data_IF_573590221526
#
_entry.id   IF_573590221526
#
_cell.length_a   1.000
_cell.length_b   1.000
_cell.length_c   1.000
_cell.angle_alpha   90.00
_cell.angle_beta   90.00
_cell.angle_gamma   90.00
#
_symmetry.space_group_name_H-M   'P 1'
#
loop_
_entity.id
_entity.type
_entity.pdbx_description
1 polymer ?
#
# COMPACT_ATOMS: atom_id res chain seq x y z
N UNK A 1 -18.96 -12.54 31.37
CA UNK A 1 -18.48 -13.05 29.83
C UNK A 1 -17.25 -12.58 30.54
N UNK A 2 -16.16 -13.70 30.58
CA UNK A 2 -14.89 -12.73 30.17
C UNK A 2 -14.58 -12.49 28.53
N UNK A 3 -14.17 -10.99 28.72
CA UNK A 3 -14.44 -10.95 27.41
C UNK A 3 -12.84 -11.34 26.67
N UNK A 4 -12.73 -11.96 25.50
CA UNK A 4 -12.13 -12.90 24.48
C UNK A 4 -10.50 -11.59 24.98
N UNK A 5 -9.63 -12.46 25.37
CA UNK A 5 -7.75 -11.86 25.45
C UNK A 5 -7.42 -11.01 24.39
N UNK A 6 -6.95 -9.72 23.92
CA UNK A 6 -6.63 -9.37 22.46
C UNK A 6 -5.49 -10.13 22.38
N UNK A 7 -5.45 -10.68 21.31
CA UNK A 7 -4.43 -11.20 21.07
C UNK A 7 -3.35 -10.44 20.24
N UNK A 8 -3.52 -9.57 19.17
CA UNK A 8 -2.84 -8.63 18.69
C UNK A 8 -3.35 -7.11 18.74
N UNK A 9 -2.18 -6.40 19.00
CA UNK A 9 -2.62 -4.95 18.42
C UNK A 9 -2.25 -4.71 17.50
N UNK A 10 -2.43 -4.03 16.30
CA UNK A 10 -1.92 -3.69 15.23
C UNK A 10 -1.87 -1.86 15.10
N UNK A 11 -0.47 -1.35 15.03
CA UNK A 11 -0.83 0.01 15.07
C UNK A 11 0.22 0.86 13.38
N UNK A 12 -0.53 1.01 12.87
CA UNK A 12 0.12 2.17 12.04
C UNK A 12 -0.80 3.53 11.38
N UNK A 13 -0.59 4.56 11.10
CA UNK A 13 -1.18 5.65 11.02
C UNK A 13 -0.63 6.87 9.90
N UNK A 14 -1.07 7.87 9.73
CA UNK A 14 -0.86 9.53 9.69
C UNK A 14 -0.92 9.13 7.94
N UNK A 15 -0.66 8.23 7.27
CA UNK A 15 -1.37 8.08 5.57
C UNK A 15 -1.82 6.78 5.27
N UNK A 16 -2.30 6.83 4.61
CA UNK A 16 -3.21 5.39 3.68
C UNK A 16 -1.74 4.09 3.58
N UNK A 17 -1.11 4.76 3.15
CA UNK A 17 0.15 3.87 3.21
C UNK A 17 1.13 2.97 4.32
N UNK A 18 0.39 3.06 5.24
CA UNK A 18 0.89 2.97 6.60
C UNK A 18 -0.94 1.68 7.32
N UNK A 19 -1.90 2.57 7.29
CA UNK A 19 -3.43 1.76 7.42
C UNK A 19 -3.51 0.81 6.77
N UNK A 20 -3.80 1.45 5.60
CA UNK A 20 -4.53 -0.09 4.52
C UNK A 20 -3.08 -1.49 5.36
N UNK A 21 -1.72 -1.50 4.94
CA UNK A 21 -0.95 -2.33 5.38
C UNK A 21 -1.20 -3.27 6.48
N UNK A 22 -1.69 -1.90 7.98
CA UNK A 22 -2.02 -2.62 9.06
C UNK A 22 -3.39 -3.29 8.86
N UNK A 23 -4.31 -2.26 8.22
CA UNK A 23 -5.67 -3.64 7.89
C UNK A 23 -5.46 -4.10 6.95
N UNK A 24 -4.95 -5.27 6.15
CA UNK A 24 -3.98 -6.29 5.92
C UNK A 24 -3.45 -7.07 6.49
N UNK A 25 -2.65 -6.90 7.48
CA UNK A 25 -2.15 -7.49 8.59
C UNK A 25 -3.50 -8.32 9.36
N UNK A 26 -4.63 -7.03 10.38
CA UNK A 26 -5.45 -7.46 10.83
C UNK A 26 -6.27 -8.60 9.86
N UNK A 27 -6.74 -8.36 8.65
CA UNK A 27 -7.19 -9.53 7.70
C UNK A 27 -6.79 -11.05 7.52
N UNK A 28 -5.22 -10.63 7.35
CA UNK A 28 -3.77 -12.55 7.84
C UNK A 28 -4.44 -13.21 8.56
N UNK A 29 -4.26 -12.18 9.90
CA UNK A 29 -4.73 -12.87 11.19
C UNK A 29 -5.70 -13.61 11.64
N UNK A 30 -6.71 -12.89 10.66
CA UNK A 30 -8.62 -13.76 10.83
C UNK A 30 -8.27 -14.79 10.18
N UNK A 31 -7.64 -14.20 8.73
CA UNK A 31 -7.56 -15.65 8.14
C UNK A 31 -6.65 -17.00 8.23
N UNK A 32 -5.88 -16.85 9.07
CA UNK A 32 -5.01 -17.55 9.88
C UNK A 32 -6.09 -17.89 11.04
N UNK A 33 -7.16 -17.78 11.38
CA UNK A 33 -8.36 -18.70 12.33
C UNK A 33 -8.23 -17.50 14.02
N UNK A 34 -7.63 -16.49 13.89
CA UNK A 34 -7.61 -15.94 14.98
C UNK A 34 -9.23 -14.85 15.08
N UNK A 35 -9.92 -14.45 16.00
CA UNK A 35 -10.85 -13.81 16.24
C UNK A 35 -10.97 -12.14 16.02
N UNK A 36 -11.46 -12.11 15.07
CA UNK A 36 -11.59 -10.33 14.52
C UNK A 36 -11.74 -9.60 15.92
N UNK A 37 -12.16 -9.95 17.16
CA UNK A 37 -12.52 -9.33 18.27
C UNK A 37 -11.40 -9.39 19.20
N UNK A 38 -10.66 -10.45 18.81
CA UNK A 38 -9.21 -10.09 19.49
C UNK A 38 -8.20 -9.44 18.78
N UNK A 39 -8.17 -8.75 17.94
CA UNK A 39 -7.77 -7.89 16.99
C UNK A 39 -7.50 -6.36 17.25
N UNK A 40 -7.07 -5.70 17.50
CA UNK A 40 -6.98 -4.05 18.30
C UNK A 40 -6.31 -3.23 17.28
N UNK A 41 -6.97 -2.58 16.54
CA UNK A 41 -6.43 -1.64 15.75
C UNK A 41 -6.47 0.12 16.75
N UNK A 42 -4.98 0.56 16.53
CA UNK A 42 -4.40 1.94 16.83
C UNK A 42 -3.71 2.49 15.91
N UNK A 43 -4.44 3.79 15.87
CA UNK A 43 -3.97 4.57 14.93
C UNK A 43 -4.36 6.42 15.53
N UNK A 44 -4.35 7.10 14.80
CA UNK A 44 -4.53 8.67 15.18
C UNK A 44 -5.98 9.11 14.77
N UNK A 45 -6.35 10.19 15.71
CA UNK A 45 -7.15 10.46 15.28
C UNK A 45 -7.17 12.10 13.97
N UNK A 46 -6.61 12.08 13.26
CA UNK A 46 -6.12 12.76 11.80
C UNK A 46 -5.82 11.53 10.67
N UNK A 47 -6.19 12.24 9.46
CA UNK A 47 -6.15 11.50 8.18
C UNK A 47 -7.20 10.24 7.95
N UNK A 48 -6.69 9.13 6.93
CA UNK A 48 -7.35 8.74 6.23
C UNK A 48 -8.07 7.47 7.32
N UNK A 49 -7.68 7.05 8.51
CA UNK A 49 -7.60 6.54 9.67
C UNK A 49 -9.44 6.50 9.99
N UNK A 50 -9.88 7.65 10.38
CA UNK A 50 -10.77 8.23 10.66
C UNK A 50 -11.55 8.07 9.89
N UNK A 51 -11.72 7.21 8.92
CA UNK A 51 -12.65 6.68 7.65
C UNK A 51 -12.60 5.09 7.61
N UNK A 52 -11.22 4.72 7.53
CA UNK A 52 -11.11 3.45 7.09
C UNK A 52 -11.23 2.52 8.30
N UNK A 53 -10.58 2.96 9.77
CA UNK A 53 -10.82 2.31 11.18
C UNK A 53 -12.27 1.73 11.60
N UNK A 54 -12.99 2.85 11.63
CA UNK A 54 -14.56 1.96 11.68
C UNK A 54 -14.90 1.47 10.29
N UNK A 55 -14.41 1.35 9.03
CA UNK A 55 -15.26 0.72 8.06
C UNK A 55 -14.72 -0.99 7.93
N UNK A 56 -13.58 -0.72 8.93
CA UNK A 56 -12.52 -2.18 9.10
C UNK A 56 -13.61 -3.52 9.84
N UNK A 57 -14.37 -2.29 10.88
CA UNK A 57 -15.14 -3.95 11.84
C UNK A 57 -13.91 -4.18 12.95
N UNK A 58 -12.93 -3.84 12.90
CA UNK A 58 -11.96 -4.17 13.94
C UNK A 58 -12.36 -3.57 15.19
N UNK A 59 -12.40 -4.00 16.52
CA UNK A 59 -12.01 -3.03 17.61
C UNK A 59 -10.93 -2.41 17.47
N UNK A 60 -10.69 -0.55 17.54
CA UNK A 60 -10.04 0.10 17.19
C UNK A 60 -10.02 1.17 18.51
N UNK A 61 -8.85 2.37 18.39
CA UNK A 61 -8.40 3.58 19.40
C UNK A 61 -7.54 4.41 18.46
N UNK A 62 -8.58 5.48 18.22
CA UNK A 62 -7.43 7.02 17.82
C UNK A 62 -6.48 7.50 19.03
N UNK A 63 -5.49 8.19 18.68
CA UNK A 63 -4.92 8.66 19.55
C UNK A 63 -4.52 10.28 19.13
N UNK A 64 -5.15 11.11 19.79
CA UNK A 64 -4.17 12.66 19.45
C UNK A 64 -2.79 12.74 19.52
N UNK A 65 -2.25 12.17 18.03
CA UNK A 65 -0.62 12.13 18.08
C UNK A 65 -0.37 13.06 16.43
N UNK A 66 0.45 13.58 16.58
CA UNK A 66 1.05 14.83 15.75
C UNK A 66 2.08 14.36 14.91
N UNK A 67 2.37 14.33 13.56
CA UNK A 67 3.98 13.91 13.32
C UNK A 67 5.04 15.30 13.33
N UNK A 68 6.01 14.95 13.97
CA UNK A 68 7.12 16.61 13.44
C UNK A 68 7.15 16.91 12.38
N UNK A 69 6.99 17.80 12.48
CA UNK A 69 7.55 18.68 11.11
C UNK A 69 8.76 19.06 10.59
N UNK A 70 9.03 18.68 9.61
CA UNK A 70 10.78 18.96 9.03
C UNK A 70 10.89 20.54 9.04
N UNK A 71 9.92 21.54 9.44
CA UNK A 71 10.33 22.77 9.46
C UNK A 71 10.23 22.81 10.80
N UNK A 72 10.97 24.19 10.89
CA UNK A 72 11.12 24.87 12.70
C UNK A 72 9.40 25.81 12.35
N UNK A 73 8.74 25.26 13.11
CA UNK A 73 7.06 25.59 12.97
C UNK A 73 6.50 25.73 14.50
N UNK A 74 6.09 26.93 15.05
CA UNK A 74 5.20 26.81 16.55
C UNK A 74 4.41 25.65 16.77
N UNK A 75 4.51 25.19 15.56
CA UNK A 75 3.12 23.64 15.80
C UNK A 75 4.20 22.50 16.10
N UNK A 76 5.27 22.77 16.43
CA UNK A 76 6.47 21.40 16.99
C UNK A 76 6.22 21.74 18.55
N UNK A 77 6.18 23.28 18.98
CA UNK A 77 6.29 23.24 20.51
C UNK A 77 5.02 22.57 21.25
N UNK A 78 3.74 22.75 20.76
CA UNK A 78 3.24 21.05 20.82
C UNK A 78 2.95 19.28 20.49
N UNK A 79 4.00 19.42 19.95
CA UNK A 79 4.51 17.85 19.91
C UNK A 79 4.76 17.30 20.87
N UNK A 80 5.38 17.29 21.92
CA UNK A 80 6.20 16.88 22.87
C UNK A 80 4.96 16.72 23.95
N UNK A 81 4.52 17.90 24.85
CA UNK A 81 3.44 17.23 25.15
C UNK A 81 2.00 16.52 25.11
N UNK A 82 1.53 16.72 23.46
CA UNK A 82 1.19 15.37 22.67
C UNK A 82 1.83 13.92 22.41
N UNK A 83 2.58 13.97 22.75
CA UNK A 83 3.28 12.78 22.62
C UNK A 83 3.43 12.01 23.49
N UNK A 84 3.63 12.89 24.94
CA UNK A 84 3.50 12.28 26.11
C UNK A 84 2.44 12.06 26.22
N UNK A 85 1.18 12.67 26.04
CA UNK A 85 -0.63 12.67 26.48
C UNK A 85 -0.37 10.84 25.83
N UNK A 86 -0.45 11.17 24.74
CA UNK A 86 -0.65 9.70 23.70
C UNK A 86 0.04 8.84 24.39
N UNK A 87 1.20 8.72 24.47
CA UNK A 87 1.87 7.67 25.03
C UNK A 87 1.50 6.94 26.46
N UNK A 88 1.07 7.84 27.21
CA UNK A 88 0.34 7.96 28.56
C UNK A 88 -0.61 6.85 28.25
N UNK A 89 -1.75 7.39 27.46
CA UNK A 89 -3.26 6.74 26.65
C UNK A 89 -2.34 5.29 26.26
N UNK A 90 -2.10 5.28 25.26
CA UNK A 90 -1.35 4.25 24.67
C UNK A 90 -0.96 3.29 25.91
N UNK A 91 -0.34 3.59 26.82
CA UNK A 91 0.19 2.66 27.94
C UNK A 91 -1.39 2.08 28.70
N UNK A 92 -2.15 3.00 29.24
CA UNK A 92 -3.50 2.57 29.62
C UNK A 92 -4.13 1.35 28.85
N UNK A 93 -4.26 2.00 27.63
CA UNK A 93 -4.82 1.04 26.56
C UNK A 93 -4.17 -0.43 26.63
N UNK A 94 -3.15 -0.57 26.36
CA UNK A 94 -2.16 -1.94 26.43
C UNK A 94 -2.34 -2.32 27.61
N UNK A 95 -2.42 -1.84 28.81
CA UNK A 95 -2.58 -2.42 30.12
C UNK A 95 -4.24 -3.22 30.29
N UNK A 96 -5.00 -2.84 30.02
CA UNK A 96 -6.35 -2.89 29.72
C UNK A 96 -6.20 -4.37 28.71
N UNK A 97 -5.57 -3.92 27.26
CA UNK A 97 -5.75 -4.99 26.41
C UNK A 97 -5.45 -6.06 26.56
N UNK A 98 -4.22 -6.30 27.15
CA UNK A 98 -2.69 -6.85 27.42
C UNK A 98 -2.73 -7.57 26.35
N UNK A 99 -2.31 -7.28 25.33
CA UNK A 99 -2.16 -8.14 23.88
C UNK A 99 -0.91 -8.70 24.03
N UNK A 100 -0.86 -10.16 23.42
CA UNK A 100 0.17 -11.56 23.08
C UNK A 100 0.97 -10.82 22.61
N UNK A 101 0.78 -9.79 21.57
CA UNK A 101 2.01 -9.31 20.50
C UNK A 101 1.30 -7.80 20.04
N UNK A 102 2.49 -6.80 19.47
CA UNK A 102 2.18 -5.27 19.32
C UNK A 102 2.87 -5.62 17.41
N UNK A 103 1.97 -4.76 16.72
CA UNK A 103 2.76 -5.06 15.27
C UNK A 103 2.59 -3.66 15.14
N UNK A 104 4.09 -3.21 14.65
CA UNK A 104 4.07 -1.48 14.80
C UNK A 104 4.53 -1.49 12.90
N UNK A 105 3.37 -1.40 12.13
CA UNK A 105 3.78 -0.80 10.47
C UNK A 105 4.17 0.43 9.91
N UNK A 106 4.71 1.05 11.01
CA UNK A 106 5.39 2.68 10.46
C UNK A 106 4.45 3.34 10.89
N UNK A 107 5.06 5.15 10.33
CA UNK A 107 4.30 6.26 10.56
C UNK A 107 4.23 6.71 12.09
N UNK A 108 4.12 8.02 12.32
CA UNK A 108 4.38 8.34 13.25
C UNK A 108 3.09 8.11 14.86
N UNK A 109 1.94 7.40 14.06
CA UNK A 109 0.92 7.36 14.57
C UNK A 109 1.21 5.69 15.63
N UNK A 110 2.35 5.12 15.05
CA UNK A 110 2.39 3.90 15.25
C UNK A 110 3.38 3.67 16.37
N UNK A 111 4.23 5.22 16.90
CA UNK A 111 5.15 5.17 18.03
C UNK A 111 4.90 5.06 19.65
N UNK A 112 3.45 5.69 19.94
CA UNK A 112 2.75 5.29 21.02
C UNK A 112 2.90 4.17 21.91
N UNK A 113 2.31 3.46 20.87
CA UNK A 113 1.34 2.07 21.15
C UNK A 113 2.57 1.16 21.17
N UNK A 114 3.94 1.61 20.67
CA UNK A 114 5.34 0.57 20.21
C UNK A 114 5.49 0.85 21.23
N UNK A 115 6.05 1.88 21.65
CA UNK A 115 6.77 2.65 22.75
C UNK A 115 6.26 1.86 24.14
N UNK A 116 4.92 2.25 24.20
CA UNK A 116 4.21 1.30 25.58
C UNK A 116 4.16 -0.19 25.42
N UNK A 117 4.10 -0.83 24.65
CA UNK A 117 4.20 -2.45 24.40
C UNK A 117 5.44 -2.93 25.12
N UNK A 118 6.71 -1.49 24.42
CA UNK A 118 8.03 -2.14 25.16
C UNK A 118 8.59 -1.68 27.07
N UNK A 119 7.47 -0.77 27.34
CA UNK A 119 7.69 -0.21 28.34
C UNK A 119 6.99 -1.05 29.27
N UNK A 120 6.23 -2.06 28.86
CA UNK A 120 5.25 -2.84 29.34
C UNK A 120 5.43 -4.62 29.30
N UNK A 121 6.94 -4.77 28.73
CA UNK A 121 7.51 -5.65 28.49
C UNK A 121 6.60 -6.86 27.39
N UNK A 122 5.43 -6.26 26.72
CA UNK A 122 5.06 -6.96 25.22
C UNK A 122 5.67 -6.96 24.36
N UNK A 123 6.11 -8.51 23.63
CA UNK A 123 6.94 -8.60 22.80
C UNK A 123 6.00 -7.80 21.02
N UNK A 124 6.93 -6.88 20.47
CA UNK A 124 6.38 -5.98 19.28
C UNK A 124 7.41 -7.12 17.99
N UNK A 125 6.75 -6.89 17.05
CA UNK A 125 7.69 -7.22 15.52
C UNK A 125 7.01 -5.30 14.50
N UNK A 126 8.36 -5.54 14.09
CA UNK A 126 8.05 -3.68 13.59
C UNK A 126 8.51 -4.38 11.72
N UNK A 127 7.51 -3.97 11.22
CA UNK A 127 6.83 -4.08 9.89
C UNK A 127 7.81 -3.11 8.87
N UNK A 128 8.53 -3.28 7.68
CA UNK A 128 8.98 -2.55 6.83
C UNK A 128 8.71 -3.04 5.67
N UNK A 129 7.96 -2.53 4.63
CA UNK A 129 8.18 -3.16 3.60
C UNK A 129 8.21 -1.96 2.30
N UNK A 130 8.99 -0.78 3.01
CA UNK A 130 9.62 -0.08 2.19
C UNK A 130 11.52 -0.22 1.93
N UNK A 131 11.96 -0.17 0.79
CA UNK A 131 13.46 -0.50 0.45
C UNK A 131 14.38 0.21 1.82
N UNK A 132 13.66 1.35 2.06
CA UNK A 132 14.68 2.75 2.95
C UNK A 132 13.61 2.44 4.20
N UNK A 133 14.16 2.24 5.12
CA UNK A 133 13.04 2.14 6.36
C UNK A 133 13.16 3.48 7.13
N UNK A 134 11.26 3.88 7.78
CA UNK A 134 11.21 5.08 7.68
C UNK A 134 11.96 5.04 9.26
N UNK A 135 11.78 6.81 9.88
CA UNK A 135 12.38 7.15 10.89
C UNK A 135 11.93 6.05 12.10
N UNK A 136 10.79 5.94 12.96
CA UNK A 136 10.00 5.43 13.90
C UNK A 136 10.21 3.73 13.64
N UNK A 137 10.54 3.08 12.48
CA UNK A 137 10.76 1.75 12.01
C UNK A 137 12.14 1.68 12.92
N UNK A 138 13.13 2.42 12.23
CA UNK A 138 14.72 2.14 12.43
C UNK A 138 14.56 2.32 14.13
N UNK A 139 13.98 3.52 15.00
CA UNK A 139 14.27 3.66 15.84
C UNK A 139 13.83 2.67 16.34
N UNK A 140 12.65 1.80 16.73
CA UNK A 140 11.97 1.19 17.51
C UNK A 140 12.38 -0.27 16.95
N UNK A 141 12.77 -0.74 16.30
CA UNK A 141 13.74 -2.29 15.62
C UNK A 141 14.74 -2.64 16.63
N UNK A 142 15.11 -1.30 17.08
CA UNK A 142 16.43 -1.45 18.01
C UNK A 142 16.00 -2.39 18.80
N UNK A 143 15.10 -3.23 19.32
CA UNK A 143 14.02 -3.28 21.01
C UNK A 143 12.92 -4.65 20.45
N UNK A 144 12.69 -4.45 18.92
CA UNK A 144 12.06 -5.49 18.67
C UNK A 144 12.22 -6.93 18.84
N UNK A 145 10.88 -8.11 19.48
CA UNK A 145 11.47 -9.07 18.82
C UNK A 145 12.05 -9.79 17.35
N UNK A 146 11.37 -9.10 16.35
CA UNK A 146 11.68 -9.26 14.67
C UNK A 146 11.45 -8.11 14.01
N UNK A 147 11.79 -7.97 13.04
CA UNK A 147 12.17 -6.89 11.80
C UNK A 147 11.15 -7.79 10.70
N UNK A 148 10.04 -7.71 10.32
CA UNK A 148 9.44 -8.06 9.09
C UNK A 148 10.12 -6.90 7.79
N UNK A 149 10.51 -7.77 6.59
CA UNK A 149 10.68 -6.58 5.43
C UNK A 149 10.33 -7.24 4.96
N UNK A 150 10.12 -6.49 3.30
CA UNK A 150 9.63 -7.04 1.85
C UNK A 150 10.90 -7.43 1.17
N UNK A 151 11.72 -7.01 1.21
CA UNK A 151 13.10 -6.67 0.15
C UNK A 151 14.17 -7.16 1.21
N UNK A 152 14.80 -8.03 0.36
CA UNK A 152 16.46 -8.09 0.94
C UNK A 152 17.18 -7.09 1.22
N UNK A 153 18.35 -7.31 2.45
CA UNK A 153 19.49 -6.37 2.16
C UNK A 153 18.68 -5.24 3.33
N UNK A 154 17.67 -4.98 3.81
CA UNK A 154 17.48 -4.42 4.94
C UNK A 154 18.35 -4.28 6.39
N UNK A 155 18.60 -3.06 6.21
CA UNK A 155 19.27 -2.77 7.53
C UNK A 155 19.10 -2.65 8.83
N UNK A 156 17.60 -3.16 9.06
CA UNK A 156 16.91 -3.45 10.31
C UNK A 156 17.46 -4.40 11.45
N UNK A 157 17.72 -4.68 12.63
CA UNK A 157 18.07 -5.72 13.60
C UNK A 157 17.27 -7.12 13.26
N UNK A 158 17.47 -7.95 13.07
CA UNK A 158 16.56 -8.98 13.30
C UNK A 158 15.73 -9.02 12.40
N UNK A 159 15.74 -8.41 10.88
CA UNK A 159 15.44 -8.73 9.70
C UNK A 159 15.12 -10.04 9.26
N UNK A 160 13.78 -10.62 9.03
CA UNK A 160 13.46 -11.49 8.12
C UNK A 160 12.21 -11.53 7.37
N UNK A 161 12.59 -11.96 6.26
CA UNK A 161 12.34 -11.58 5.25
C UNK A 161 11.08 -12.03 4.89
N UNK A 162 9.78 -11.50 5.20
CA UNK A 162 8.65 -11.95 5.27
C UNK A 162 7.52 -11.35 3.86
N UNK A 163 7.62 -10.71 3.29
CA UNK A 163 6.91 -9.90 2.30
C UNK A 163 6.11 -8.71 3.03
N UNK A 164 5.86 -8.11 1.70
CA UNK A 164 5.09 -6.81 2.32
C UNK A 164 3.59 -7.13 2.44
N UNK A 165 2.62 -6.28 3.80
CA UNK A 165 0.95 -6.90 3.75
C UNK A 165 0.82 -6.77 2.70
N UNK A 166 0.15 -7.67 2.24
CA UNK A 166 -1.05 -7.47 1.07
C UNK A 166 -2.49 -7.52 1.57
N UNK A 167 -3.74 -6.88 0.89
CA UNK A 167 -5.34 -7.41 1.58
C UNK A 167 -5.10 -8.73 1.18
N UNK A 168 -6.34 -9.60 1.47
CA UNK A 168 -6.49 -10.41 1.55
C UNK A 168 -7.25 -10.93 -0.17
N UNK A 169 -8.16 -9.89 0.01
CA UNK A 169 -9.11 -9.69 -1.67
C UNK A 169 -7.74 -9.69 -2.79
N UNK A 170 -7.01 -9.12 -2.33
CA UNK A 170 -5.77 -9.01 -3.80
C UNK A 170 -5.13 -10.24 -3.65
N UNK A 171 -4.32 -10.56 -2.43
CA UNK A 171 -3.95 -12.06 -2.50
C UNK A 171 -4.42 -13.17 -3.21
N UNK A 172 -5.70 -13.11 -2.88
CA UNK A 172 -6.67 -14.15 -3.39
C UNK A 172 -7.40 -13.96 -5.34
N UNK A 173 -6.78 -12.96 -5.58
CA UNK A 173 -7.28 -12.34 -6.80
C UNK A 173 -6.38 -13.43 -8.27
N UNK A 174 -7.49 -13.88 -8.82
CA UNK A 174 -7.41 -14.81 -10.19
C UNK A 174 -8.00 -13.62 -11.07
N UNK A 175 -6.85 -12.75 -11.87
CA UNK A 175 -6.76 -11.71 -12.74
C UNK A 175 -7.85 -12.11 -13.69
N UNK A 176 -7.57 -13.90 -14.27
CA UNK A 176 -7.58 -13.73 -15.71
C UNK A 176 -9.45 -14.58 -15.62
N UNK A 177 -9.83 -15.18 -14.41
CA UNK A 177 -10.71 -15.40 -14.09
C UNK A 177 -12.26 -14.16 -13.51
N UNK A 178 -11.41 -13.44 -13.23
CA UNK A 178 -12.51 -12.40 -12.49
C UNK A 178 -12.06 -10.88 -13.60
N UNK A 179 -11.75 -11.29 -14.74
CA UNK A 179 -11.44 -10.09 -15.33
C UNK A 179 -13.25 -9.71 -16.09
N UNK A 180 -13.78 -10.56 -17.08
CA UNK A 180 -14.74 -10.27 -17.50
C UNK A 180 -15.84 -9.54 -16.92
N UNK A 181 -15.90 -10.07 -15.43
CA UNK A 181 -16.93 -9.17 -14.37
C UNK A 181 -16.40 -8.23 -13.74
N UNK A 182 -14.67 -7.76 -13.60
CA UNK A 182 -14.28 -6.68 -13.39
C UNK A 182 -14.06 -5.68 -14.35
N UNK A 183 -14.32 -5.90 -15.74
CA UNK A 183 -14.79 -4.95 -16.90
C UNK A 183 -16.54 -4.57 -16.78
N UNK A 184 -17.08 -5.63 -16.30
CA UNK A 184 -17.95 -5.07 -16.41
C UNK A 184 -18.76 -4.26 -15.18
N UNK A 185 -18.12 -4.82 -14.21
CA UNK A 185 -18.08 -3.68 -13.29
C UNK A 185 -17.66 -2.35 -13.00
N UNK A 186 -16.51 -2.06 -13.94
CA UNK A 186 -15.94 -0.83 -13.99
C UNK A 186 -16.37 0.13 -15.35
N UNK A 187 -17.51 -0.84 -16.22
CA UNK A 187 -18.07 -0.14 -17.11
C UNK A 187 -17.10 -0.28 -18.53
N UNK A 188 -16.14 -1.12 -18.35
CA UNK A 188 -14.85 -1.16 -19.40
C UNK A 188 -15.03 -2.36 -20.69
N UNK A 189 -14.65 -1.76 -21.72
CA UNK A 189 -15.12 -2.65 -23.01
C UNK A 189 -14.29 -3.96 -22.63
N UNK A 190 -14.58 -5.15 -23.63
CA UNK A 190 -14.22 -6.72 -23.55
C UNK A 190 -13.07 -7.11 -24.15
N UNK A 191 -13.09 -6.32 -25.22
CA UNK A 191 -12.53 -6.31 -26.13
C UNK A 191 -11.34 -5.41 -26.76
N UNK A 192 -11.18 -4.09 -25.90
CA UNK A 192 -10.32 -3.24 -25.45
C UNK A 192 -8.89 -3.63 -24.71
N UNK A 193 -8.00 -3.03 -25.26
CA UNK A 193 -6.67 -2.98 -24.61
C UNK A 193 -6.71 -1.91 -23.15
N UNK A 194 -6.91 -2.36 -22.03
CA UNK A 194 -7.06 -1.18 -21.10
C UNK A 194 -6.43 -1.03 -20.18
N UNK A 195 -5.32 0.06 -20.36
CA UNK A 195 -4.77 0.94 -19.66
C UNK A 195 -5.03 1.46 -18.02
N UNK A 196 -4.98 0.89 -16.81
CA UNK A 196 -5.60 1.81 -15.88
C UNK A 196 -4.35 2.74 -15.29
N UNK A 197 -4.48 4.20 -14.95
CA UNK A 197 -3.47 4.81 -14.44
C UNK A 197 -4.12 4.94 -12.89
N UNK A 198 -2.70 4.35 -12.23
CA UNK A 198 -3.29 4.70 -10.37
C UNK A 198 -2.27 5.70 -9.67
N UNK A 199 -2.14 6.46 -9.43
CA UNK A 199 -0.91 7.12 -8.55
C UNK A 199 -1.19 7.29 -6.60
N UNK A 200 -1.65 6.77 -6.70
CA UNK A 200 -2.24 7.08 -5.42
C UNK A 200 -3.27 7.78 -4.75
N UNK A 201 -3.72 7.95 -3.70
CA UNK A 201 -5.29 8.73 -3.44
C UNK A 201 -4.82 10.49 -3.40
N UNK A 202 -3.93 11.08 -3.57
CA UNK A 202 -3.56 12.16 -4.31
C UNK A 202 -3.54 12.53 -5.35
N UNK A 203 -3.54 11.41 -6.58
CA UNK A 203 -3.18 11.23 -7.70
C UNK A 203 -1.63 11.79 -7.69
N UNK A 204 -1.19 12.40 -9.42
CA UNK A 204 0.26 12.69 -9.66
C UNK A 204 0.01 13.58 -10.80
N UNK A 205 0.02 14.80 -10.22
CA UNK A 205 -0.08 15.84 -11.58
C UNK A 205 1.39 15.88 -12.69
N UNK A 206 2.24 15.50 -12.39
CA UNK A 206 3.03 14.98 -14.55
C UNK A 206 2.49 13.63 -14.96
N UNK A 207 2.35 13.25 -14.28
CA UNK A 207 1.30 11.09 -14.79
C UNK A 207 0.44 12.02 -15.09
N UNK A 208 -0.59 12.51 -14.40
CA UNK A 208 -2.31 12.83 -15.30
C UNK A 208 -1.76 14.02 -16.49
N UNK A 209 -0.94 14.64 -16.34
CA UNK A 209 -0.59 15.83 -17.69
C UNK A 209 0.11 14.39 -18.87
N UNK A 210 0.56 13.98 -18.48
CA UNK A 210 1.19 12.58 -19.66
C UNK A 210 0.22 11.68 -20.32
N UNK A 211 -0.45 11.50 -18.94
CA UNK A 211 -1.46 10.94 -19.57
C UNK A 211 -2.97 11.20 -20.73
N UNK A 212 -3.01 13.35 -19.82
CA UNK A 212 -3.75 13.10 -21.24
C UNK A 212 -3.40 14.01 -22.12
N UNK A 213 -1.60 13.99 -22.41
CA UNK A 213 -1.42 14.14 -23.82
C UNK A 213 -1.42 13.47 -24.50
N UNK A 214 -1.01 12.26 -24.07
CA UNK A 214 -1.14 10.31 -24.57
C UNK A 214 -2.68 10.35 -25.50
N UNK A 215 -3.50 10.72 -24.35
CA UNK A 215 -5.37 10.55 -24.73
C UNK A 215 -5.84 11.22 -25.66
N UNK A 216 -5.17 12.74 -25.94
CA UNK A 216 -5.25 13.38 -27.06
C UNK A 216 -4.67 12.90 -28.49
N UNK A 217 -3.39 12.48 -28.55
CA UNK A 217 -2.74 11.95 -29.27
C UNK A 217 -3.28 10.45 -30.20
N UNK A 218 -4.00 9.80 -29.17
CA UNK A 218 -4.52 8.54 -29.46
C UNK A 218 -6.11 8.37 -29.63
N UNK A 219 -6.97 10.16 -29.48
CA UNK A 219 -8.07 10.79 -30.01
C UNK A 219 -8.95 9.38 -30.86
N UNK A 220 -8.39 8.96 -32.13
CA UNK A 220 -9.16 8.12 -32.77
C UNK A 220 -9.06 6.31 -32.22
N UNK A 221 -8.20 6.02 -31.21
CA UNK A 221 -7.83 5.26 -31.01
C UNK A 221 -9.16 4.18 -30.60
N UNK A 222 -9.77 3.02 -31.26
CA UNK A 222 -11.08 2.30 -31.27
C UNK A 222 -10.55 0.98 -30.17
N UNK A 223 -9.17 0.50 -30.15
CA UNK A 223 -8.80 -0.57 -29.46
C UNK A 223 -8.14 -0.25 -28.61
N UNK A 224 -8.24 0.99 -28.01
CA UNK A 224 -7.53 1.33 -26.46
C UNK A 224 -8.43 1.78 -25.16
N UNK A 225 -8.88 1.63 -24.12
CA UNK A 225 -9.24 2.46 -23.56
C UNK A 225 -8.18 2.54 -22.14
N UNK A 226 -8.81 4.06 -21.80
CA UNK A 226 -7.95 4.41 -20.44
C UNK A 226 -9.02 4.44 -19.26
N UNK A 227 -8.82 3.94 -17.84
CA UNK A 227 -9.26 4.23 -16.85
C UNK A 227 -8.36 5.25 -15.78
N UNK A 228 -8.18 6.47 -15.42
CA UNK A 228 -7.69 7.18 -14.61
C UNK A 228 -8.08 8.02 -13.69
N UNK A 229 -7.44 7.16 -12.48
CA UNK A 229 -7.80 7.80 -11.05
C UNK A 229 -6.91 8.85 -11.01
N UNK A 230 -7.16 10.15 -10.78
CA UNK A 230 -6.76 11.42 -11.04
C UNK A 230 -6.14 11.82 -9.59
N UNK A 231 -6.93 11.52 -8.70
CA UNK A 231 -6.96 12.12 -7.40
C UNK A 231 -7.89 12.69 -7.15
N UNK A 232 -8.78 12.77 -6.28
CA UNK A 232 -9.62 14.06 -5.63
C UNK A 232 -9.72 15.00 -5.76
N UNK A 233 -8.48 15.94 -5.26
CA UNK A 233 -7.88 17.12 -5.54
C UNK A 233 -7.47 17.63 -7.39
N UNK A 234 -7.52 17.32 -8.48
CA UNK A 234 -7.28 17.01 -9.36
C UNK A 234 -8.39 16.57 -10.38
N UNK A 235 -9.89 16.52 -10.37
CA UNK A 235 -10.92 16.51 -10.78
C UNK A 235 -11.01 17.04 -11.94
N UNK A 236 -11.13 18.49 -11.10
CA UNK A 236 -11.45 20.19 -11.77
C UNK A 236 -10.68 20.30 -12.69
N UNK A 237 -8.98 19.89 -12.36
CA UNK A 237 -8.65 19.97 -13.95
C UNK A 237 -7.96 18.77 -15.24
N UNK A 238 -8.48 18.07 -14.41
CA UNK A 238 -8.86 16.68 -15.50
C UNK A 238 -8.99 16.81 -16.65
N UNK A 239 -8.90 16.23 -17.91
CA UNK A 239 -9.33 16.16 -19.16
C UNK A 239 -10.76 15.67 -18.79
N UNK A 240 -11.48 16.07 -19.76
CA UNK A 240 -13.00 15.69 -20.23
C UNK A 240 -13.21 14.15 -20.56
N UNK A 241 -13.82 12.89 -19.84
CA UNK A 241 -13.82 11.92 -19.95
C UNK A 241 -14.44 11.82 -21.74
N UNK A 242 -14.03 11.00 -22.71
CA UNK A 242 -14.49 10.06 -23.37
C UNK A 242 -15.23 9.11 -23.76
N UNK A 243 -16.42 8.45 -24.49
CA UNK A 243 -17.11 7.93 -24.13
C UNK A 243 -17.32 6.46 -24.98
N UNK A 244 -15.77 6.87 -26.10
CA UNK A 244 -15.50 5.63 -26.87
C UNK A 244 -16.46 4.94 -27.95
N UNK A 245 -16.83 5.81 -28.70
CA UNK A 245 -18.04 5.81 -29.39
C UNK A 245 -17.24 6.17 -31.11
N UNK A 246 -16.56 6.65 -30.96
CA UNK A 246 -15.64 7.22 -32.32
C UNK A 246 -14.18 7.14 -32.67
N UNK A 247 -13.73 6.82 -30.93
CA UNK A 247 -12.31 6.79 -30.77
C UNK A 247 -12.09 6.37 -29.34
N UNK A 248 -11.03 6.34 -28.58
CA UNK A 248 -10.14 5.93 -27.30
C UNK A 248 -11.82 6.38 -26.15
N UNK A 249 -11.77 5.10 -25.75
CA UNK A 249 -12.68 5.13 -24.57
C UNK A 249 -11.33 6.30 -22.92
N UNK A 250 -12.14 7.10 -22.39
CA UNK A 250 -11.06 7.67 -21.00
C UNK A 250 -12.40 7.90 -20.36
N UNK A 251 -12.10 7.07 -19.25
CA UNK A 251 -12.57 7.26 -17.92
C UNK A 251 -11.88 7.87 -16.79
N UNK A 252 -12.60 9.16 -16.63
CA UNK A 252 -11.76 10.06 -15.12
C UNK A 252 -12.09 9.91 -13.65
N UNK A 253 -11.60 9.60 -12.83
CA UNK A 253 -12.74 9.29 -11.48
C UNK A 253 -11.30 9.72 -10.83
N UNK A 254 -11.95 10.25 -9.73
CA UNK A 254 -11.19 10.88 -8.89
C UNK A 254 -10.59 10.24 -7.74
N UNK A 255 -11.43 8.91 -7.25
CA UNK A 255 -11.26 7.86 -5.68
C UNK A 255 -11.59 6.22 -6.74
N UNK A 256 -10.54 5.67 -6.40
CA UNK A 256 -10.79 4.14 -6.63
C UNK A 256 -11.13 3.07 -5.42
N UNK A 257 -11.98 2.92 -5.03
CA UNK A 257 -12.00 2.14 -3.94
C UNK A 257 -11.79 0.77 -4.34
N UNK A 258 -12.48 -0.06 -5.43
CA UNK A 258 -12.34 -1.07 -5.81
C UNK A 258 -10.92 -1.68 -6.63
N UNK A 259 -9.79 -1.39 -6.04
CA UNK A 259 -8.70 -1.65 -6.98
C UNK A 259 -8.11 -3.18 -6.94
N UNK A 260 -9.14 -3.86 -6.42
CA UNK A 260 -8.98 -5.84 -6.54
C UNK A 260 -9.62 -5.72 -8.20
N UNK A 261 -11.23 -5.09 -8.24
CA UNK A 261 -11.29 -5.07 -10.22
C UNK A 261 -10.43 -4.40 -10.87
N UNK A 262 -10.07 -3.47 -10.36
CA UNK A 262 -9.28 -2.67 -11.33
C UNK A 262 -8.01 -3.53 -11.76
N UNK A 263 -7.01 -3.99 -10.87
CA UNK A 263 -6.25 -5.04 -10.99
C UNK A 263 -6.68 -6.19 -11.95
N UNK A 264 -8.13 -7.20 -11.92
CA UNK A 264 -8.69 -7.61 -12.87
C UNK A 264 -8.73 -7.27 -13.71
N UNK A 265 -9.25 -5.91 -14.31
CA UNK A 265 -9.45 -5.82 -15.24
C UNK A 265 -8.80 -5.07 -16.36
N UNK A 266 -7.49 -4.32 -15.79
CA UNK A 266 -6.35 -3.91 -16.78
C UNK A 266 -5.73 -4.65 -17.68
N UNK A 267 -4.72 -4.67 -18.51
CA UNK A 267 -3.90 -5.50 -18.82
C UNK A 267 -2.63 -4.95 -18.84
N UNK A 268 -2.78 -3.18 -18.52
CA UNK A 268 -1.48 -2.58 -18.04
C UNK A 268 -1.79 -1.76 -16.63
N UNK A 269 -1.21 -1.29 -16.31
CA UNK A 269 -1.22 -0.32 -15.11
C UNK A 269 0.33 0.64 -15.38
N UNK A 270 0.01 2.45 -15.30
CA UNK A 270 0.94 3.04 -15.46
C UNK A 270 0.19 3.36 -13.45
N UNK A 271 1.46 3.49 -12.37
CA UNK A 271 1.76 3.77 -11.12
C UNK A 271 2.96 4.42 -10.84
N UNK A 272 2.98 5.14 -9.40
CA UNK A 272 4.00 5.48 -8.57
C UNK A 272 4.62 4.27 -7.99
N UNK A 273 5.75 4.45 -7.45
CA UNK A 273 6.55 3.07 -6.84
C UNK A 273 6.52 3.24 -5.39
N UNK A 274 5.43 3.19 -4.75
CA UNK A 274 4.94 2.89 -3.65
C UNK A 274 5.03 1.90 -3.09
N UNK A 275 5.70 1.09 -2.32
CA UNK A 275 5.93 -0.08 -1.94
C UNK A 275 4.89 -1.04 -1.73
N UNK A 276 4.10 -0.60 -1.26
CA UNK A 276 2.33 -1.17 -1.08
C UNK A 276 2.14 -1.42 -2.40
N UNK A 277 2.32 -0.72 -3.04
CA UNK A 277 1.55 -0.75 -4.73
C UNK A 277 2.48 -1.84 -5.38
N UNK A 278 3.83 -1.74 -5.12
CA UNK A 278 4.80 -2.70 -5.87
C UNK A 278 4.48 -4.18 -5.15
N UNK A 279 4.25 -4.08 -3.95
CA UNK A 279 3.96 -5.67 -3.58
C UNK A 279 2.15 -6.39 -4.19
N UNK A 280 1.74 -4.98 -4.62
CA UNK A 280 -0.27 -5.40 -4.74
C UNK A 280 0.44 -6.38 -6.20
N UNK A 281 0.90 -5.31 -6.83
CA UNK A 281 1.23 -5.64 -8.43
C UNK A 281 2.05 -6.94 -9.08
N UNK A 282 2.97 -6.79 -8.01
CA UNK A 282 3.85 -8.00 -7.81
C UNK A 282 3.00 -9.65 -7.14
N UNK A 283 1.83 -9.36 -6.23
CA UNK A 283 1.14 -10.03 -5.81
C UNK A 283 -0.16 -11.05 -6.61
N UNK A 284 -0.16 -10.01 -7.57
CA UNK A 284 -1.40 -10.57 -8.73
C UNK A 284 -0.48 -10.40 -10.01
N UNK A 285 0.81 -10.71 -10.12
CA UNK A 285 1.06 -10.41 -11.40
C UNK A 285 0.62 -9.53 -12.97
N UNK A 286 0.14 -8.30 -12.06
CA UNK A 286 -0.08 -7.50 -13.37
C UNK A 286 0.96 -6.47 -13.80
N UNK A 287 0.89 -6.51 -15.01
CA UNK A 287 1.84 -5.41 -15.71
C UNK A 287 2.04 -4.46 -15.73
N UNK A 288 3.34 -3.32 -15.23
CA UNK A 288 2.87 -2.23 -15.09
C UNK A 288 4.02 -1.45 -15.50
N UNK A 289 3.93 0.03 -16.09
CA UNK A 289 4.95 1.10 -16.29
C UNK A 289 4.72 1.75 -14.68
N UNK A 290 5.82 1.83 -14.31
CA UNK A 290 6.33 2.52 -12.73
C UNK A 290 6.48 3.93 -13.04
N UNK A 291 6.31 4.61 -12.26
CA UNK A 291 6.79 6.22 -12.36
C UNK A 291 7.23 6.62 -10.89
N UNK A 292 8.13 6.39 -10.58
CA UNK A 292 8.51 6.62 -9.52
C UNK A 292 8.09 8.60 -8.98
N UNK A 293 8.03 9.21 -7.78
CA UNK A 293 8.05 10.15 -7.46
C UNK A 293 9.18 10.39 -6.78
N UNK A 294 9.71 11.26 -7.27
CA UNK A 294 11.12 11.82 -7.49
C UNK A 294 11.22 12.75 -6.09
N UNK A 295 10.29 13.51 -5.36
CA UNK A 295 9.94 13.86 -4.05
C UNK A 295 9.62 12.97 -3.16
N UNK A 296 9.80 11.99 -2.92
CA UNK A 296 10.16 10.63 -2.12
C UNK A 296 10.76 10.66 -1.63
N UNK A 297 11.03 10.91 -0.16
CA UNK A 297 11.60 10.95 1.18
C UNK A 297 12.96 9.89 0.79
N UNK A 298 13.99 10.40 0.56
CA UNK A 298 15.38 9.22 0.58
C UNK A 298 15.18 8.72 -0.68
N UNK A 299 14.42 8.83 -1.53
CA UNK A 299 13.73 8.50 -3.15
C UNK A 299 14.06 7.03 -2.99
N UNK A 300 13.25 6.68 -1.74
CA UNK A 300 12.22 5.12 -1.57
C UNK A 300 11.77 4.40 -3.14
N UNK A 301 10.87 5.73 -3.65
CA UNK A 301 9.51 5.03 -4.55
C UNK A 301 10.95 4.31 -5.41
N UNK A 302 12.25 5.41 -5.77
CA UNK A 302 12.78 4.51 -7.54
C UNK A 302 13.48 3.20 -6.64
N UNK A 303 14.13 3.23 -5.37
CA UNK A 303 14.73 2.09 -4.90
C UNK A 303 13.43 0.42 -4.87
N UNK A 304 12.06 0.96 -4.46
CA UNK A 304 11.03 0.24 -4.80
C UNK A 304 10.60 -0.42 -5.84
N UNK A 305 10.53 0.68 -7.11
CA UNK A 305 10.15 0.66 -8.94
C UNK A 305 11.65 -0.34 -8.91
N UNK A 306 12.55 -0.18 -8.45
CA UNK A 306 13.78 -1.24 -9.31
C UNK A 306 13.46 -2.44 -8.64
N UNK A 307 13.00 -2.77 -7.64
CA UNK A 307 13.01 -3.97 -7.32
C UNK A 307 12.63 -5.25 -8.33
N UNK A 308 11.16 -4.55 -9.22
CA UNK A 308 10.82 -5.11 -10.51
C UNK A 308 11.07 -5.12 -11.78
N UNK A 309 11.66 -3.75 -11.94
CA UNK A 309 11.90 -3.38 -13.20
C UNK A 309 13.29 -4.30 -13.33
N UNK A 310 14.06 -4.55 -12.46
CA UNK A 310 15.49 -5.12 -12.32
C UNK A 310 15.61 -6.80 -12.63
N UNK A 311 14.07 -7.23 -12.29
CA UNK A 311 13.59 -8.38 -12.60
C UNK A 311 12.89 -8.55 -13.94
N UNK A 312 12.64 -7.36 -14.79
CA UNK A 312 12.31 -7.64 -16.02
C UNK A 312 10.59 -7.68 -15.38
N UNK A 313 10.03 -7.35 -14.55
CA UNK A 313 8.35 -7.93 -13.69
C UNK A 313 7.94 -6.36 -14.12
N UNK A 314 8.58 -5.72 -14.25
CA UNK A 314 7.97 -4.00 -14.68
C UNK A 314 8.48 -3.01 -15.40
N UNK A 315 7.91 -1.86 -16.31
CA UNK A 315 9.05 -0.71 -16.72
C UNK A 315 9.01 0.47 -15.57
N UNK A 316 10.08 0.83 -16.06
CA UNK A 316 10.57 1.72 -15.10
C UNK A 316 10.81 3.02 -16.19
N UNK A 317 9.84 4.25 -15.94
CA UNK A 317 10.13 5.51 -16.58
C UNK A 317 10.29 6.79 -15.35
N UNK A 318 11.53 7.23 -15.53
CA UNK A 318 11.92 8.44 -14.66
C UNK A 318 11.03 9.27 -15.03
N UNK A 319 10.73 10.49 -13.89
CA UNK A 319 9.18 11.49 -14.29
C UNK A 319 9.82 12.16 -15.03
N UNK A 320 11.35 12.61 -15.19
CA UNK A 320 11.80 13.69 -15.64
C UNK A 320 11.65 13.45 -17.45
N UNK A 321 11.40 12.01 -17.66
CA UNK A 321 11.59 11.21 -19.05
C UNK A 321 10.53 11.11 -19.33
N UNK A 322 9.21 11.49 -18.41
CA UNK A 322 7.73 10.88 -18.89
C UNK A 322 6.89 11.97 -19.66
N UNK A 323 6.52 12.22 -20.45
CA UNK A 323 5.56 12.77 -21.35
C UNK A 323 4.69 12.12 -22.25
N UNK A 324 3.60 12.52 -22.84
CA UNK A 324 2.23 11.59 -23.41
C UNK A 324 3.17 10.43 -24.55
N UNK A 325 4.13 11.09 -25.31
CA UNK A 325 4.72 10.73 -26.77
C UNK A 325 4.95 9.25 -25.99
N UNK A 326 6.36 9.56 -24.73
CA UNK A 326 6.72 8.54 -24.24
C UNK A 326 5.80 7.33 -23.66
N UNK A 327 4.77 7.93 -23.02
CA UNK A 327 4.06 7.25 -22.59
C UNK A 327 3.32 6.46 -23.16
N UNK A 328 2.65 6.74 -24.26
CA UNK A 328 1.85 6.38 -26.04
C UNK A 328 3.19 5.07 -26.10
N UNK A 329 4.31 5.43 -26.76
CA UNK A 329 5.17 4.24 -27.07
C UNK A 329 5.43 3.22 -26.36
N UNK A 330 5.13 3.13 -25.06
CA UNK A 330 5.75 2.11 -24.11
C UNK A 330 4.17 0.93 -24.27
N UNK A 331 2.77 2.22 -24.09
CA UNK A 331 1.87 1.20 -24.32
C UNK A 331 1.49 0.15 -25.08
N UNK A 332 2.22 1.46 -26.38
CA UNK A 332 1.46 0.21 -28.05
C UNK A 332 2.63 -0.41 -28.01
N UNK A 333 3.78 -0.49 -27.43
CA UNK A 333 5.30 -1.75 -27.03
C UNK A 333 4.74 -2.67 -26.86
N UNK A 334 3.91 -2.44 -25.42
CA UNK A 334 3.57 -3.49 -24.83
C UNK A 334 1.45 -4.18 -25.20
N UNK A 335 1.49 -3.43 -26.28
CA UNK A 335 -0.18 -3.47 -26.31
C UNK A 335 0.23 -4.45 -28.11
N UNK A 336 0.85 -4.32 -29.03
CA UNK A 336 1.19 -5.26 -29.85
C UNK A 336 2.41 -6.42 -29.50
N UNK A 337 3.18 -5.85 -28.55
CA UNK A 337 3.85 -7.10 -27.96
C UNK A 337 3.00 -8.29 -27.06
N UNK A 338 2.66 -8.75 -27.05
CA UNK A 338 1.29 -9.84 -26.02
C UNK A 338 2.66 -10.61 -25.67
N UNK A 339 3.71 -11.08 -25.85
CA UNK A 339 4.50 -12.02 -25.45
C UNK A 339 5.31 -11.20 -24.27
N UNK A 340 5.67 -10.14 -24.49
CA UNK A 340 6.43 -9.23 -23.95
C UNK A 340 5.69 -9.06 -22.72
N UNK A 341 4.44 -8.57 -22.71
CA UNK A 341 3.15 -8.35 -21.69
C UNK A 341 3.30 -9.38 -20.96
N UNK A 342 2.86 -10.95 -21.48
CA UNK A 342 2.90 -11.91 -20.34
C UNK A 342 4.05 -12.14 -19.78
N UNK A 343 5.28 -12.27 -20.39
CA UNK A 343 6.83 -12.37 -19.88
C UNK A 343 6.33 -11.22 -18.37
N UNK A 344 6.36 -10.35 -18.34
CA UNK A 344 6.29 -9.15 -17.41
C UNK A 344 5.26 -9.31 -16.36
N UNK A 345 4.08 -9.80 -16.80
CA UNK A 345 2.86 -10.29 -16.11
C UNK A 345 3.60 -11.67 -14.87
N UNK A 346 4.24 -12.73 -15.61
CA UNK A 346 5.11 -14.28 -15.36
C UNK A 346 6.01 -13.19 -14.11
N UNK A 347 6.97 -13.00 -14.53
CA UNK A 347 7.63 -12.36 -13.56
C UNK A 347 7.29 -11.44 -12.35
N UNK A 348 6.43 -10.41 -12.60
CA UNK A 348 5.96 -10.07 -11.41
C UNK A 348 5.01 -11.05 -10.36
N UNK A 349 4.16 -12.14 -10.98
CA UNK A 349 3.97 -13.38 -10.10
C UNK A 349 4.84 -13.88 -9.31
N UNK A 350 5.75 -14.10 -9.73
CA UNK A 350 7.35 -15.12 -9.34
C UNK A 350 7.74 -13.88 -8.19
N UNK A 351 7.97 -12.68 -8.54
CA UNK A 351 8.53 -11.72 -7.46
C UNK A 351 7.81 -11.66 -6.47
N UNK A 352 6.48 -11.77 -6.29
CA UNK A 352 5.47 -11.70 -5.77
C UNK A 352 5.12 -12.81 -4.58
N UNK A 353 5.51 -13.98 -4.99
CA UNK A 353 5.49 -15.01 -4.11
C UNK A 353 6.24 -14.92 -2.70
N UNK A 354 7.18 -13.74 -2.36
CA UNK A 354 7.07 -13.75 -0.50
C UNK A 354 5.67 -12.75 -0.35
N UNK A 355 5.29 -12.15 -0.77
CA UNK A 355 3.83 -11.53 -0.23
C UNK A 355 2.78 -12.11 -0.22
N UNK A 356 2.48 -13.48 -0.09
CA UNK A 356 1.92 -14.73 -0.57
C UNK A 356 1.74 -15.49 -0.03
N UNK A 357 3.14 -15.62 0.71
CA UNK A 357 3.63 -17.31 1.30
C UNK A 357 3.05 -17.27 2.79
N UNK A 358 2.49 -16.10 3.37
CA UNK A 358 2.16 -15.85 4.86
C UNK A 358 2.92 -15.98 5.92
N UNK A 359 4.52 -15.83 5.15
CA UNK A 359 5.48 -15.96 6.07
C UNK A 359 5.08 -14.70 7.30
N UNK A 360 4.93 -13.91 6.92
CA UNK A 360 4.12 -12.25 7.91
C UNK A 360 3.62 -12.76 8.92
N UNK A 361 2.53 -13.59 8.41
CA UNK A 361 1.50 -13.84 9.87
C UNK A 361 2.12 -15.20 10.72
N UNK A 362 2.98 -15.83 10.12
CA UNK A 362 3.71 -17.30 11.07
C UNK A 362 4.85 -15.89 11.75
N UNK A 363 5.49 -15.09 11.93
CA UNK A 363 6.41 -14.47 12.52
C UNK A 363 5.52 -13.87 13.39
N UNK A 364 4.65 -13.09 13.33
CA UNK A 364 3.91 -12.28 14.25
C UNK A 364 3.25 -13.51 15.10
N UNK A 365 2.87 -14.47 14.74
CA UNK A 365 2.02 -15.66 15.62
C UNK A 365 3.13 -16.88 16.64
N UNK A 366 4.75 -16.97 15.84
CA UNK A 366 5.84 -17.03 16.68
C UNK A 366 5.98 -16.02 17.76
N UNK A 367 6.55 -15.03 17.43
CA UNK A 367 6.72 -13.86 18.14
C UNK A 367 5.34 -13.61 19.64
N UNK A 368 4.38 -13.84 19.22
CA UNK A 368 3.54 -13.43 20.38
C UNK A 368 3.42 -15.19 20.81
N UNK A 369 3.18 -15.95 20.75
CA UNK A 369 3.93 -17.30 21.22
C UNK A 369 5.26 -17.27 22.39
N UNK A 370 6.03 -16.75 21.93
CA UNK A 370 7.63 -17.00 22.58
C UNK A 370 7.26 -15.70 23.90
N UNK A 371 6.43 -14.81 23.81
CA UNK A 371 6.40 -13.44 24.76
C UNK A 371 5.35 -14.65 25.75
N UNK A 372 4.17 -15.17 25.54
CA UNK A 372 3.38 -15.85 26.10
C UNK A 372 4.45 -16.83 27.39
N UNK A 373 5.37 -17.23 27.22
CA UNK A 373 6.22 -17.90 27.51
C UNK A 373 7.16 -17.71 28.53
N UNK A 374 7.36 -16.19 28.67
CA UNK A 374 8.31 -15.66 29.75
C UNK A 374 6.56 -14.61 30.67
#
# INVERSE_FOLDING_TARGET
MNEPATFAVVTGGGTSGHVLPALAIAEGLVAAGHDRSAIHYVGTRRGVETRLAPAAGYPYTLLDVVGLQRSLSRRNLAFLPKLVRATRAARTLMRGLRPSVVINVGGYGSFPATWAARRLGVPYVVVSYDCRPGLVSKLMARRAAACAVAFEGSALPRAELTGAPVRQRIVALDRDRERPEARRELELPRDRFVVAVVCGSQGAVAVNRAVTDMVERFADRTDLAVYHVVGERNVGDAAPGRDGTSGILYRVIGYEDRMPQLYAAADLLVTRGGAGTIAELASVGAPAIVVPWPGAAENHQVDNAKVLSEQGAALLIEQHDLDGERLGAEIDALMFDRGRLAVIAHRAYEAGAIHRSGALIELIERVARQGSAR
#
